data_IF_890722292238
#
_entry.id   IF_890722292238
#
_cell.length_a   1.000
_cell.length_b   1.000
_cell.length_c   1.000
_cell.angle_alpha   90.00
_cell.angle_beta   90.00
_cell.angle_gamma   90.00
#
_symmetry.space_group_name_H-M   'P 1'
#
loop_
_entity.id
_entity.type
_entity.pdbx_description
1 polymer ?
#
# COMPACT_ATOMS: atom_id res chain seq x y z
N UNK A 1 5.26 2.37 -13.44
CA UNK A 1 4.85 1.66 -14.64
C UNK A 1 4.16 0.97 -14.17
N UNK A 2 2.90 0.91 -15.18
CA UNK A 2 1.68 0.93 -14.80
C UNK A 2 1.43 -0.70 -15.30
N UNK A 3 2.58 -1.82 -15.52
CA UNK A 3 2.40 -3.11 -16.14
C UNK A 3 0.90 -3.66 -15.76
N UNK A 4 0.05 -3.51 -16.60
CA UNK A 4 -1.39 -4.35 -16.48
C UNK A 4 -1.69 -4.70 -15.12
N UNK A 5 -2.35 -4.10 -14.23
CA UNK A 5 -3.00 -3.98 -13.75
C UNK A 5 -4.28 -4.86 -14.21
N UNK A 6 -4.37 -6.17 -13.75
CA UNK A 6 -5.41 -7.42 -14.31
C UNK A 6 -6.13 -7.51 -13.66
N UNK A 7 -7.04 -7.28 -12.27
CA UNK A 7 -7.89 -7.47 -11.86
C UNK A 7 -8.05 -6.14 -11.31
N UNK A 8 -9.63 -5.82 -11.01
CA UNK A 8 -10.58 -4.44 -9.65
C UNK A 8 -9.68 -4.67 -8.63
N UNK A 9 -8.94 -5.60 -7.80
CA UNK A 9 -8.40 -5.83 -6.60
C UNK A 9 -7.16 -5.16 -6.84
N UNK A 10 -6.28 -5.51 -7.58
CA UNK A 10 -4.77 -5.08 -8.10
C UNK A 10 -5.17 -3.54 -7.97
N UNK A 11 -6.14 -3.40 -9.06
CA UNK A 11 -6.18 -1.38 -9.03
C UNK A 11 -6.99 -1.04 -7.85
N UNK A 12 -7.42 -1.22 -6.85
CA UNK A 12 -7.99 -1.18 -5.36
C UNK A 12 -6.41 -0.80 -4.92
N UNK A 13 -5.97 -1.67 -4.63
CA UNK A 13 -4.68 -1.49 -3.95
C UNK A 13 -3.83 -0.67 -4.10
N UNK A 14 -3.46 -0.61 -5.98
CA UNK A 14 -2.55 0.70 -6.21
C UNK A 14 -3.01 1.80 -5.87
N UNK A 15 -4.42 2.34 -6.15
CA UNK A 15 -4.98 3.42 -6.01
C UNK A 15 -5.41 3.99 -4.01
N UNK A 16 -5.47 2.56 -3.55
CA UNK A 16 -5.40 3.04 -2.22
C UNK A 16 -3.73 2.70 -1.45
N UNK A 17 -2.93 2.28 -2.08
CA UNK A 17 -1.20 2.66 -1.64
C UNK A 17 -1.10 4.27 -1.92
N UNK A 18 -1.63 4.52 -3.36
CA UNK A 18 -1.42 6.51 -3.69
C UNK A 18 -2.18 7.18 -2.63
N UNK A 19 -3.03 7.02 -2.72
CA UNK A 19 -3.87 7.92 -1.67
C UNK A 19 -3.49 8.10 -0.28
N UNK A 20 -3.07 6.53 0.62
CA UNK A 20 -2.81 6.24 1.95
C UNK A 20 -1.41 7.23 2.31
N UNK A 21 -0.75 6.90 1.04
CA UNK A 21 0.80 7.68 1.43
C UNK A 21 0.73 8.91 1.40
N UNK A 22 -0.17 9.62 0.32
CA UNK A 22 -0.56 11.26 0.35
C UNK A 22 -0.82 11.81 1.64
N UNK A 23 -2.64 10.99 2.39
CA UNK A 23 -2.52 11.27 3.53
C UNK A 23 -1.97 11.28 4.13
N UNK A 24 -1.17 10.13 4.68
CA UNK A 24 -0.06 10.14 5.71
C UNK A 24 1.16 11.13 5.41
N UNK A 25 1.62 11.29 4.27
CA UNK A 25 2.27 12.54 4.08
C UNK A 25 2.02 13.86 4.93
N UNK A 26 0.82 14.06 4.34
CA UNK A 26 0.17 15.34 5.16
C UNK A 26 -0.25 15.82 6.82
N UNK A 27 -0.68 14.17 7.35
CA UNK A 27 -0.54 14.45 8.34
C UNK A 27 0.45 14.17 9.02
N UNK A 28 1.27 13.49 8.80
CA UNK A 28 2.97 13.60 9.53
C UNK A 28 3.03 15.20 9.09
N UNK A 29 3.54 16.26 8.44
CA UNK A 29 3.77 17.35 8.53
C UNK A 29 3.04 18.34 9.02
N UNK A 30 1.68 17.61 9.80
CA UNK A 30 1.19 18.28 10.70
C UNK A 30 1.52 17.64 11.93
N UNK A 31 2.02 16.71 12.10
CA UNK A 31 2.26 16.61 13.65
C UNK A 31 1.14 15.32 13.90
N UNK A 32 0.20 15.42 12.82
CA UNK A 32 -0.57 14.32 12.99
C UNK A 32 -0.92 13.07 13.06
N UNK A 33 0.09 12.61 13.63
CA UNK A 33 0.44 10.89 14.20
C UNK A 33 -0.77 9.90 13.79
N UNK A 34 -1.76 10.65 15.04
CA UNK A 34 -3.19 9.59 14.92
C UNK A 34 -3.90 9.41 13.51
N UNK A 35 -3.82 10.50 12.99
CA UNK A 35 -4.65 11.04 11.61
C UNK A 35 -3.42 10.06 10.80
N UNK A 36 -1.94 10.34 10.54
CA UNK A 36 -1.79 9.12 9.43
C UNK A 36 -1.67 7.44 9.70
N UNK A 37 -1.61 7.10 10.89
CA UNK A 37 -1.88 5.53 11.30
C UNK A 37 -3.38 5.83 11.04
N UNK A 38 -4.42 6.37 11.04
CA UNK A 38 -6.12 6.16 10.45
C UNK A 38 -5.87 5.78 9.11
N UNK A 39 -5.24 6.50 8.13
CA UNK A 39 -4.84 6.68 6.86
C UNK A 39 -4.48 5.21 6.40
N UNK A 40 -3.50 4.88 7.12
CA UNK A 40 -2.82 3.41 6.87
C UNK A 40 -3.63 2.79 7.39
N UNK A 41 -4.44 2.52 8.00
CA UNK A 41 -5.55 1.62 8.74
C UNK A 41 -6.69 1.46 7.38
N UNK A 42 -6.67 2.41 6.68
CA UNK A 42 -7.73 2.51 5.90
C UNK A 42 -7.58 1.60 4.65
N UNK A 43 -5.97 1.26 4.17
CA UNK A 43 -5.35 0.59 3.30
C UNK A 43 -5.97 -1.26 3.73
N UNK A 44 -6.39 -1.47 4.63
CA UNK A 44 -6.82 -2.79 5.13
C UNK A 44 -7.40 -3.94 4.32
N UNK A 45 -8.67 -3.05 4.17
CA UNK A 45 -9.50 -3.64 3.24
C UNK A 45 -8.90 -4.11 1.95
N UNK A 46 -8.32 -3.40 1.33
CA UNK A 46 -8.20 -3.48 -0.24
C UNK A 46 -6.74 -4.66 -0.32
N UNK A 47 -6.02 -4.80 0.99
CA UNK A 47 -4.89 -5.58 1.01
C UNK A 47 -5.82 -6.87 1.49
N UNK A 48 -6.78 -7.00 2.22
CA UNK A 48 -7.29 -7.77 2.67
C UNK A 48 -8.01 -8.89 1.51
N UNK A 49 -9.05 -7.66 0.39
CA UNK A 49 -9.81 -8.29 -0.76
C UNK A 49 -8.05 -8.29 -1.70
N UNK A 50 -7.03 -8.07 -2.02
CA UNK A 50 -6.54 -8.05 -2.79
C UNK A 50 -5.72 -9.93 -2.52
N UNK A 51 -5.42 -10.17 -1.28
CA UNK A 51 -4.94 -11.42 -1.11
C UNK A 51 -6.14 -12.75 -1.21
N UNK A 52 -7.41 -12.33 -0.84
CA UNK A 52 -8.41 -12.85 -1.25
C UNK A 52 -9.01 -13.28 -2.88
N UNK A 53 -8.68 -12.59 -3.48
CA UNK A 53 -9.04 -12.90 -5.09
C UNK A 53 -7.84 -12.64 -5.92
N UNK A 54 -6.79 -12.59 -5.48
CA UNK A 54 -5.18 -12.36 -6.37
C UNK A 54 -4.42 -13.46 -5.52
N UNK A 55 -3.96 -14.61 -6.97
CA UNK A 55 -2.90 -15.42 -6.82
C UNK A 55 -2.03 -14.58 -6.78
N UNK A 56 -0.64 -14.26 -6.27
CA UNK A 56 0.16 -13.75 -6.11
C UNK A 56 1.09 -14.65 -7.07
N UNK A 57 1.41 -15.93 -6.82
CA UNK A 57 2.34 -16.56 -7.09
C UNK A 57 1.79 -17.18 -8.32
N UNK A 58 1.39 -16.48 -9.45
CA UNK A 58 0.44 -16.57 -10.72
C UNK A 58 1.55 -17.84 -11.66
N UNK A 59 0.66 -18.61 -12.32
CA UNK A 59 1.49 -19.43 -13.42
C UNK A 59 2.36 -18.75 -13.95
N UNK A 60 1.45 -17.52 -14.48
CA UNK A 60 1.88 -16.59 -15.63
C UNK A 60 3.03 -15.72 -15.00
N UNK A 61 4.21 -15.63 -15.68
CA UNK A 61 5.53 -14.92 -15.15
C UNK A 61 5.11 -13.23 -14.87
N UNK A 62 4.87 -12.68 -16.08
CA UNK A 62 4.38 -11.55 -16.63
C UNK A 62 3.35 -10.65 -14.86
N UNK A 63 2.41 -11.71 -14.87
CA UNK A 63 1.26 -11.24 -13.81
C UNK A 63 1.81 -11.55 -12.17
N UNK A 64 2.65 -12.65 -12.10
CA UNK A 64 3.37 -13.07 -10.75
C UNK A 64 4.64 -11.51 -10.46
N UNK A 65 5.14 -11.15 -11.57
CA UNK A 65 6.26 -9.93 -11.48
C UNK A 65 5.17 -8.75 -11.27
N UNK A 66 4.62 -8.17 -11.86
CA UNK A 66 3.57 -6.67 -11.50
C UNK A 66 2.82 -6.82 -9.74
N UNK A 67 2.44 -8.35 -9.51
CA UNK A 67 2.22 -8.51 -8.50
C UNK A 67 3.19 -8.70 -7.47
N UNK A 68 3.82 -9.09 -7.30
CA UNK A 68 5.16 -8.79 -6.90
C UNK A 68 5.47 -7.37 -6.12
N UNK A 69 5.77 -6.51 -7.23
CA UNK A 69 5.96 -5.47 -7.76
C UNK A 69 5.07 -3.94 -7.22
N UNK A 70 3.76 -4.28 -7.16
CA UNK A 70 3.01 -3.59 -6.15
C UNK A 70 3.03 -4.35 -4.56
N UNK A 71 3.42 -5.68 -4.28
CA UNK A 71 3.18 -5.91 -2.97
C UNK A 71 4.66 -4.93 -2.69
N UNK A 72 5.64 -5.06 -3.18
CA UNK A 72 6.64 -4.15 -2.55
C UNK A 72 6.84 -2.80 -2.33
N UNK A 73 5.18 -2.37 -3.11
CA UNK A 73 5.20 -0.79 -2.52
C UNK A 73 4.55 -0.68 -1.44
N UNK A 74 3.79 -1.88 -0.85
CA UNK A 74 3.34 -1.83 0.94
C UNK A 74 4.21 -1.24 1.91
N UNK A 75 5.17 -1.98 1.60
CA UNK A 75 6.19 -1.49 2.87
C UNK A 75 6.62 0.02 2.87
N UNK A 76 6.89 0.74 0.95
CA UNK A 76 7.03 2.23 1.00
C UNK A 76 6.02 2.89 1.21
N UNK A 77 4.81 2.66 1.43
CA UNK A 77 3.88 3.26 2.10
C UNK A 77 3.40 3.52 3.24
N UNK A 78 3.63 2.56 4.20
CA UNK A 78 4.20 2.08 5.74
C UNK A 78 5.58 3.29 6.01
N UNK A 79 6.26 3.56 5.35
CA UNK A 79 7.76 4.44 5.54
C UNK A 79 7.44 5.39 6.26
N UNK A 80 7.17 6.75 5.90
CA UNK A 80 6.60 7.31 6.68
C UNK A 80 6.32 7.46 7.83
N UNK A 81 5.50 6.50 8.28
CA UNK A 81 5.30 6.65 9.63
C UNK A 81 5.97 5.59 10.82
N UNK A 82 6.57 5.04 9.79
CA UNK A 82 8.03 3.51 10.83
C UNK A 82 9.15 4.80 10.87
N UNK A 83 9.41 5.57 10.23
CA UNK A 83 10.51 6.65 10.16
C UNK A 83 10.50 7.66 11.66
N UNK A 84 9.55 7.94 12.23
CA UNK A 84 8.60 8.50 13.29
C UNK A 84 8.99 7.52 14.81
N UNK A 85 8.50 6.51 14.55
CA UNK A 85 8.84 5.55 15.10
C UNK A 85 10.10 4.58 15.94
N UNK A 86 11.06 5.14 15.01
CA UNK A 86 12.34 5.40 15.16
C UNK A 86 13.06 6.82 15.88
N UNK A 87 12.71 7.94 16.08
CA UNK A 87 12.71 9.19 16.47
C UNK A 87 12.19 9.28 18.17
N UNK A 88 11.23 8.44 18.73
CA UNK A 88 10.69 8.29 19.85
C UNK A 88 10.76 7.61 20.65
N UNK A 89 12.45 6.95 20.35
CA UNK A 89 13.24 5.81 21.29
C UNK A 89 14.40 6.64 22.38
#
# INVERSE_FOLDING_TARGET
DNGKLASPEERALFLGLAAARATAAQAVGKEDFAGAMAALAKLRPAVDAFFDKVTVNDPNAELRENRLRLLNQLPVALSPVADFSRIEG
#
